data_IF_118126108619
#
_entry.id   IF_118126108619
#
_cell.length_a   1.000
_cell.length_b   1.000
_cell.length_c   1.000
_cell.angle_alpha   90.00
_cell.angle_beta   90.00
_cell.angle_gamma   90.00
#
_symmetry.space_group_name_H-M   'P 1'
#
loop_
_entity.id
_entity.type
_entity.pdbx_description
1 polymer ?
#
# COMPACT_ATOMS: atom_id res chain seq x y z
N UNK A 1 -16.43 25.79 8.40
CA UNK A 1 -15.09 25.07 8.02
C UNK A 1 -15.55 24.91 6.44
N UNK A 2 -14.14 25.24 5.52
CA UNK A 2 -14.17 24.91 4.43
C UNK A 2 -13.69 23.69 3.96
N UNK A 3 -15.04 22.45 4.38
CA UNK A 3 -15.12 21.27 3.99
C UNK A 3 -14.51 20.50 2.56
N UNK A 4 -14.30 21.19 1.55
CA UNK A 4 -14.13 20.64 0.35
C UNK A 4 -12.62 20.87 -0.13
N UNK A 5 -12.25 21.67 0.43
CA UNK A 5 -10.49 21.85 0.81
C UNK A 5 -10.14 20.74 1.49
N UNK A 6 -9.75 20.52 2.53
CA UNK A 6 -9.83 19.63 3.92
C UNK A 6 -9.80 17.90 3.17
N UNK A 7 -11.06 17.65 2.47
CA UNK A 7 -11.35 16.39 1.90
C UNK A 7 -10.43 15.90 0.55
N UNK A 8 -10.03 17.19 -0.10
CA UNK A 8 -8.78 17.41 -1.15
C UNK A 8 -7.51 16.98 -0.66
N UNK A 9 -7.50 17.94 0.31
CA UNK A 9 -6.05 17.07 0.89
C UNK A 9 -5.51 15.89 1.31
N UNK A 10 -7.05 15.54 2.31
CA UNK A 10 -6.46 13.95 2.73
C UNK A 10 -6.76 13.48 1.51
N UNK A 11 -7.21 13.22 0.40
CA UNK A 11 -7.48 12.41 -0.67
C UNK A 11 -6.13 12.65 -1.47
N UNK A 12 -5.63 13.57 -1.66
CA UNK A 12 -4.19 13.71 -2.51
C UNK A 12 -2.95 13.33 -1.61
N UNK A 13 -3.15 13.68 0.00
CA UNK A 13 -2.13 12.55 1.22
C UNK A 13 -2.28 11.22 0.92
N UNK A 14 -3.27 10.29 0.76
CA UNK A 14 -3.71 8.96 0.83
C UNK A 14 -3.34 8.45 -0.83
N UNK A 15 -3.35 9.39 -1.73
CA UNK A 15 -2.88 8.74 -3.04
C UNK A 15 -1.53 8.83 -3.12
N UNK A 16 -0.55 9.57 -2.49
CA UNK A 16 0.93 10.19 -2.40
C UNK A 16 1.16 8.48 -1.65
N UNK A 17 1.02 8.19 -0.88
CA UNK A 17 0.98 6.93 0.58
C UNK A 17 0.96 5.86 -0.49
N UNK A 18 -0.15 5.67 -1.53
CA UNK A 18 -0.31 4.89 -2.59
C UNK A 18 0.49 4.77 -3.41
N UNK A 19 0.79 5.58 -3.92
CA UNK A 19 2.31 5.83 -5.03
C UNK A 19 3.36 5.76 -4.59
N UNK A 20 3.65 6.13 -3.46
CA UNK A 20 4.88 5.58 -2.81
C UNK A 20 5.46 4.18 -2.55
N UNK A 21 4.09 3.65 -1.97
CA UNK A 21 3.83 2.22 -1.60
C UNK A 21 4.34 1.35 -2.87
N UNK A 22 3.44 1.64 -4.01
CA UNK A 22 3.83 0.94 -5.02
C UNK A 22 5.37 1.29 -5.28
N UNK A 23 6.29 2.37 -5.35
CA UNK A 23 7.33 2.74 -5.60
C UNK A 23 8.43 1.69 -4.81
N UNK A 24 8.29 1.97 -3.57
CA UNK A 24 8.91 0.86 -2.40
C UNK A 24 8.76 -0.62 -3.36
N UNK A 25 7.66 -0.45 -3.21
CA UNK A 25 7.48 -2.45 -4.07
C UNK A 25 8.11 -2.56 -4.70
N UNK A 26 8.03 -2.09 -6.27
CA UNK A 26 8.94 -1.98 -7.30
C UNK A 26 10.33 -1.87 -6.65
N UNK A 27 10.87 -0.87 -6.22
CA UNK A 27 12.34 -0.46 -5.97
C UNK A 27 12.87 -1.75 -5.08
N UNK A 28 12.51 -2.84 -4.17
CA UNK A 28 12.66 -4.27 -3.88
C UNK A 28 12.66 -5.44 -4.69
N UNK A 29 11.98 -5.47 -5.76
CA UNK A 29 12.11 -6.25 -6.74
C UNK A 29 13.13 -5.69 -7.95
N UNK A 30 13.31 -4.85 -8.06
CA UNK A 30 14.83 -4.18 -8.94
C UNK A 30 15.73 -4.62 -8.07
N UNK A 31 16.13 -4.31 -6.78
CA UNK A 31 17.46 -4.80 -6.10
C UNK A 31 17.25 -6.42 -5.58
N UNK A 32 16.19 -7.24 -5.91
CA UNK A 32 16.53 -8.47 -5.96
C UNK A 32 16.90 -8.76 -6.99
N UNK A 33 16.70 -8.33 -8.79
CA UNK A 33 16.79 -8.58 -10.24
C UNK A 33 18.99 -8.09 -9.88
N UNK A 34 19.18 -7.18 -9.12
CA UNK A 34 20.65 -6.37 -9.44
C UNK A 34 21.41 -7.24 -7.57
N UNK A 35 20.90 -8.14 -7.29
CA UNK A 35 21.52 -8.81 -5.98
C UNK A 35 21.80 -7.45 -4.93
N UNK A 36 20.80 -6.92 -4.81
CA UNK A 36 21.53 -5.67 -3.87
C UNK A 36 20.69 -5.96 -2.72
N UNK A 37 20.72 -5.06 -1.73
CA UNK A 37 20.15 -5.42 -0.25
C UNK A 37 18.97 -5.22 -0.42
N UNK A 38 18.28 -6.88 -0.47
CA UNK A 38 16.73 -6.87 -0.04
C UNK A 38 15.91 -5.96 1.47
N UNK A 39 14.94 -5.65 0.94
CA UNK A 39 13.89 -4.70 1.52
C UNK A 39 13.66 -5.41 2.95
N UNK A 40 13.74 -5.25 4.04
CA UNK A 40 12.64 -6.14 5.38
C UNK A 40 11.64 -6.29 5.07
N UNK A 41 11.05 -7.83 5.12
CA UNK A 41 9.88 -8.04 5.21
C UNK A 41 8.60 -6.81 6.27
N UNK A 42 9.16 -6.41 7.30
CA UNK A 42 8.53 -5.43 7.87
C UNK A 42 8.23 -4.18 7.46
N UNK A 43 8.88 -4.23 6.86
CA UNK A 43 9.18 -2.51 6.17
C UNK A 43 7.86 -2.81 5.14
N UNK A 44 8.00 -3.49 4.31
CA UNK A 44 7.05 -3.36 2.79
C UNK A 44 5.82 -3.88 3.74
N UNK A 45 5.41 -4.68 4.62
CA UNK A 45 4.45 -4.57 5.69
C UNK A 45 3.59 -3.00 5.91
N UNK A 46 4.45 -2.50 6.88
CA UNK A 46 4.67 -1.03 7.18
C UNK A 46 3.89 -0.23 6.06
N UNK A 47 4.91 -0.24 5.34
CA UNK A 47 4.25 0.44 3.83
C UNK A 47 3.01 0.09 3.21
N UNK A 48 2.73 -1.32 3.47
CA UNK A 48 1.34 -1.85 3.10
C UNK A 48 -0.14 -1.94 3.66
N UNK A 49 0.60 -1.33 5.06
CA UNK A 49 -0.50 -0.54 5.60
C UNK A 49 -0.97 1.12 6.03
N UNK A 50 -0.17 1.83 4.93
CA UNK A 50 -0.36 2.83 4.87
C UNK A 50 -0.76 3.38 3.53
N UNK A 51 -0.80 2.33 2.26
CA UNK A 51 -0.87 2.52 0.84
C UNK A 51 -1.45 1.27 0.38
N UNK A 52 -2.32 0.41 0.96
CA UNK A 52 -2.54 -1.08 0.83
C UNK A 52 -2.57 -1.15 -0.85
N UNK A 53 -3.55 0.04 -1.50
CA UNK A 53 -3.93 0.19 -2.99
C UNK A 53 -2.81 -0.48 -3.23
N UNK A 54 -1.76 0.80 -3.39
CA UNK A 54 -0.30 0.65 -4.08
C UNK A 54 0.42 -0.56 -3.63
N UNK A 55 0.42 -0.79 -2.52
CA UNK A 55 0.96 -2.07 -2.79
C UNK A 55 0.35 -3.29 -2.87
N UNK A 56 -0.87 -3.12 -2.94
CA UNK A 56 -1.17 -4.47 -3.88
C UNK A 56 -1.21 -4.33 -5.28
N UNK A 57 -1.38 -3.21 -5.56
CA UNK A 57 -0.67 -3.36 -7.58
C UNK A 57 0.57 -3.70 -7.87
N UNK A 58 1.24 -3.43 -6.76
CA UNK A 58 2.61 -3.84 -7.18
C UNK A 58 3.14 -5.23 -6.98
N UNK A 59 2.51 -5.88 -5.83
CA UNK A 59 2.62 -7.68 -5.39
C UNK A 59 1.36 -7.89 -6.89
N UNK A 60 0.53 -7.31 -7.80
CA UNK A 60 0.06 -8.40 -8.77
C UNK A 60 0.56 -7.99 -9.58
N UNK A 61 0.90 -6.73 -10.40
CA UNK A 61 1.81 -6.60 -11.26
C UNK A 61 3.21 -7.57 -11.25
N UNK A 62 4.07 -7.46 -10.47
CA UNK A 62 4.89 -8.21 -9.68
C UNK A 62 5.14 -9.83 -9.87
N UNK A 63 3.80 -10.44 -9.69
CA UNK A 63 3.42 -11.40 -8.68
C UNK A 63 4.44 -12.15 -7.71
N UNK A 64 5.65 -11.03 -7.36
CA UNK A 64 6.19 -11.74 -6.29
C UNK A 64 5.86 -11.81 -4.91
N UNK A 65 6.44 -12.60 -4.14
CA UNK A 65 5.74 -12.83 -2.87
C UNK A 65 4.13 -13.20 -2.57
N UNK A 66 3.82 -13.17 -3.59
CA UNK A 66 2.22 -13.77 -3.79
C UNK A 66 2.03 -15.09 -3.00
N UNK A 67 2.86 -15.64 -2.37
CA UNK A 67 3.04 -17.33 -1.99
C UNK A 67 3.28 -17.37 -0.28
N UNK A 68 3.61 -16.48 -0.05
CA UNK A 68 4.52 -15.84 1.42
C UNK A 68 2.93 -15.50 2.07
N UNK A 69 2.82 -16.70 3.12
CA UNK A 69 1.55 -16.40 4.20
C UNK A 69 1.38 -14.71 4.59
N UNK A 70 2.66 -14.31 4.75
CA UNK A 70 2.62 -13.08 5.72
C UNK A 70 2.52 -11.79 4.32
N UNK A 71 2.37 -11.94 2.95
CA UNK A 71 1.70 -11.11 2.37
C UNK A 71 0.26 -11.06 2.20
N UNK A 72 -0.62 -12.37 2.44
CA UNK A 72 -2.10 -12.36 2.47
C UNK A 72 -2.42 -10.72 3.87
N UNK A 73 -1.69 -10.32 4.58
CA UNK A 73 -2.04 -9.65 5.47
C UNK A 73 -2.26 -7.87 4.50
N UNK A 74 -1.41 -7.85 3.51
CA UNK A 74 -1.44 -6.70 2.59
C UNK A 74 -2.99 -6.97 2.09
N UNK A 75 -3.69 -8.18 1.56
CA UNK A 75 -5.00 -7.78 1.31
C UNK A 75 -5.79 -7.42 2.53
N UNK A 76 -5.62 -8.16 3.52
CA UNK A 76 -6.67 -7.59 5.07
C UNK A 76 -6.12 -5.96 5.68
N UNK A 77 -5.23 -5.76 5.17
CA UNK A 77 -5.17 -4.03 5.40
C UNK A 77 -6.02 -3.11 3.75
N UNK A 78 -5.61 -3.85 2.21
CA UNK A 78 -6.65 -2.94 1.66
C UNK A 78 -8.32 -3.19 2.02
N UNK A 79 -9.00 -4.65 2.68
CA UNK A 79 -9.76 -4.85 3.03
C UNK A 79 -10.72 -3.77 4.29
N UNK A 80 -9.76 -3.64 5.11
CA UNK A 80 -9.86 -2.90 6.19
C UNK A 80 -10.13 -1.49 5.79
N UNK A 81 -9.16 -1.02 5.07
CA UNK A 81 -9.14 0.54 4.33
C UNK A 81 -10.64 0.32 3.70
N UNK A 82 -10.97 -0.18 2.92
CA UNK A 82 -12.21 -0.40 2.21
C UNK A 82 -13.52 0.04 3.17
N UNK A 83 -13.76 -1.51 4.45
CA UNK A 83 -14.72 -1.20 5.52
C UNK A 83 -14.36 0.29 6.32
N UNK A 84 -13.43 1.01 6.01
CA UNK A 84 -13.69 2.35 7.24
C UNK A 84 -13.76 3.07 6.15
N UNK A 85 -13.45 3.22 5.28
CA UNK A 85 -14.36 4.14 4.56
C UNK A 85 -15.50 4.12 4.00
N UNK A 86 -15.90 2.62 3.92
CA UNK A 86 -17.43 2.61 4.10
C UNK A 86 -17.84 3.09 5.19
N UNK A 87 -17.53 2.64 6.29
CA UNK A 87 -18.04 3.13 7.59
C UNK A 87 -18.09 4.43 7.97
N UNK A 88 -17.43 5.07 7.36
CA UNK A 88 -17.17 7.12 7.66
C UNK A 88 -18.56 7.37 6.22
N UNK A 89 -18.61 6.71 5.45
CA UNK A 89 -19.68 7.41 4.35
C UNK A 89 -21.02 6.63 4.58
N UNK A 90 -21.08 5.49 5.80
CA UNK A 90 -22.32 5.67 6.20
C UNK A 90 -22.46 6.12 7.24
N UNK A 91 -22.08 7.23 8.19
CA UNK A 91 -22.46 8.08 9.55
C UNK A 91 -22.29 9.25 8.42
#
# INVERSE_FOLDING_TARGET
MNTGWDVLWVLGAYLMANVAALVIYYADKRAASRMLRRVPERTLLLVALIGPFGALVAMRSFRHKTKKNKFLVVYLFALLHILLAAYLLTR
#
